data_IF_918656294467
#
_entry.id   IF_918656294467
#
_cell.length_a   1.000
_cell.length_b   1.000
_cell.length_c   1.000
_cell.angle_alpha   90.00
_cell.angle_beta   90.00
_cell.angle_gamma   90.00
#
_symmetry.space_group_name_H-M   'P 1'
#
loop_
_entity.id
_entity.type
_entity.pdbx_description
1 polymer ?
#
# COMPACT_ATOMS: atom_id res chain seq x y z
N UNK A 1 -45.32 -25.35 6.17
CA UNK A 1 -45.75 -26.22 7.16
C UNK A 1 -46.66 -25.85 7.85
N UNK A 2 -47.56 -26.02 8.68
CA UNK A 2 -48.50 -24.67 9.40
C UNK A 2 -48.41 -25.46 10.64
N UNK A 3 -48.05 -24.70 11.62
CA UNK A 3 -48.00 -24.59 13.15
C UNK A 3 -48.82 -25.50 13.84
N UNK A 4 -50.61 -25.00 13.26
CA UNK A 4 -51.45 -26.24 14.13
C UNK A 4 -51.04 -27.98 13.61
N UNK A 5 -50.49 -28.09 12.45
CA UNK A 5 -50.51 -29.31 11.52
C UNK A 5 -49.29 -29.93 12.71
N UNK A 6 -49.07 -29.48 13.30
CA UNK A 6 -47.48 -30.20 14.61
C UNK A 6 -48.32 -29.79 15.47
N UNK A 7 -49.65 -29.47 16.62
CA UNK A 7 -50.13 -29.37 17.20
C UNK A 7 -49.51 -28.55 18.17
N UNK A 8 -48.42 -27.52 17.61
CA UNK A 8 -48.11 -26.64 19.31
C UNK A 8 -49.31 -25.48 18.93
N UNK A 9 -50.43 -25.08 18.32
CA UNK A 9 -51.53 -24.40 19.07
C UNK A 9 -53.01 -25.33 18.85
N UNK A 10 -53.49 -25.08 19.00
CA UNK A 10 -55.10 -25.78 19.05
C UNK A 10 -56.09 -25.18 17.85
N UNK A 11 -57.17 -25.46 17.71
CA UNK A 11 -57.72 -24.99 16.19
C UNK A 11 -58.43 -24.00 16.51
N UNK A 12 -58.78 -23.77 18.19
CA UNK A 12 -59.43 -22.74 18.45
C UNK A 12 -58.34 -21.58 18.73
N UNK A 13 -57.13 -21.71 19.26
CA UNK A 13 -55.75 -20.61 18.81
C UNK A 13 -55.46 -20.04 17.79
N UNK A 14 -55.74 -21.09 16.66
CA UNK A 14 -55.33 -20.87 15.30
C UNK A 14 -56.78 -19.88 14.51
N UNK A 15 -57.93 -20.37 15.00
CA UNK A 15 -58.91 -19.86 14.52
C UNK A 15 -59.28 -18.07 15.18
N UNK A 16 -59.24 -18.06 16.82
CA UNK A 16 -58.79 -16.60 16.84
C UNK A 16 -57.64 -15.81 16.69
N UNK A 17 -56.82 -15.99 16.57
CA UNK A 17 -55.41 -15.57 15.75
C UNK A 17 -55.42 -15.18 13.85
N UNK A 18 -56.40 -15.74 13.40
CA UNK A 18 -56.24 -15.50 12.32
C UNK A 18 -57.70 -15.29 12.26
N UNK A 19 -58.71 -14.64 13.02
CA UNK A 19 -59.47 -13.64 13.09
C UNK A 19 -59.36 -12.34 13.77
N UNK A 20 -57.56 -12.08 13.82
CA UNK A 20 -57.16 -10.72 14.46
C UNK A 20 -57.21 -10.50 13.14
N UNK A 21 -57.23 -9.03 12.91
CA UNK A 21 -56.82 -8.16 11.78
C UNK A 21 -55.23 -7.18 11.99
N UNK A 22 -54.46 -8.51 10.77
CA UNK A 22 -52.85 -7.95 11.51
C UNK A 22 -53.01 -6.27 11.15
N UNK A 23 -52.74 -5.63 12.54
CA UNK A 23 -52.73 -4.18 12.61
C UNK A 23 -51.11 -4.04 12.23
N UNK A 24 -50.68 -3.87 11.11
CA UNK A 24 -49.25 -3.28 11.54
C UNK A 24 -49.15 -2.14 11.94
N UNK A 25 -48.15 -2.07 12.86
CA UNK A 25 -47.95 -0.87 13.74
C UNK A 25 -46.69 -0.13 13.24
N UNK A 26 -46.61 0.85 12.35
CA UNK A 26 -44.98 0.97 11.54
C UNK A 26 -44.51 2.05 13.16
N UNK A 27 -43.70 1.10 13.63
CA UNK A 27 -43.38 2.36 14.72
C UNK A 27 -42.37 3.67 14.30
N UNK A 28 -42.71 4.17 15.11
CA UNK A 28 -42.08 5.67 14.75
C UNK A 28 -40.43 5.20 14.59
N UNK A 29 -40.39 4.44 13.42
CA UNK A 29 -38.53 4.25 13.35
C UNK A 29 -38.46 5.63 13.15
N UNK A 30 -37.77 6.44 14.71
CA UNK A 30 -36.61 7.18 15.14
C UNK A 30 -35.88 7.08 13.75
N UNK A 31 -35.78 7.57 12.38
CA UNK A 31 -34.84 7.84 11.45
C UNK A 31 -33.11 7.85 12.88
N UNK A 32 -32.70 7.22 13.02
CA UNK A 32 -31.08 6.91 14.23
C UNK A 32 -30.68 7.86 12.67
N UNK A 33 -29.78 9.16 13.00
CA UNK A 33 -29.10 9.47 12.43
C UNK A 33 -28.16 8.52 11.86
N UNK A 34 -28.07 8.35 10.51
CA UNK A 34 -26.95 7.11 9.97
C UNK A 34 -25.90 7.45 10.44
N UNK A 35 -25.52 6.79 11.49
CA UNK A 35 -24.02 6.79 11.80
C UNK A 35 -23.27 6.31 10.64
N UNK A 36 -22.36 7.62 10.06
CA UNK A 36 -21.14 7.72 8.92
C UNK A 36 -20.10 6.06 9.31
N UNK A 37 -20.54 5.73 8.56
CA UNK A 37 -20.04 4.06 8.40
C UNK A 37 -18.35 4.50 8.44
N UNK A 38 -17.30 3.69 8.71
CA UNK A 38 -15.86 4.30 8.73
C UNK A 38 -15.24 3.69 6.91
N UNK A 39 -13.99 3.84 7.00
CA UNK A 39 -13.50 3.59 5.54
C UNK A 39 -13.18 2.35 5.27
N UNK A 40 -13.42 1.32 6.47
CA UNK A 40 -13.26 0.10 6.53
C UNK A 40 -14.52 -0.69 6.08
N UNK A 41 -15.60 -0.05 7.12
CA UNK A 41 -17.11 -0.65 6.69
C UNK A 41 -17.32 -0.69 5.32
N UNK A 42 -16.86 0.73 4.66
CA UNK A 42 -17.38 1.10 3.12
C UNK A 42 -16.79 -0.60 2.04
N UNK A 43 -15.10 -0.19 2.02
CA UNK A 43 -14.56 -1.29 1.85
C UNK A 43 -15.18 -2.76 1.70
N UNK A 44 -15.58 -2.93 3.26
CA UNK A 44 -16.54 -3.92 3.50
C UNK A 44 -17.50 -4.45 2.97
N UNK A 45 -18.33 -3.47 2.79
CA UNK A 45 -19.66 -3.67 1.68
C UNK A 45 -19.56 -3.44 0.75
N UNK A 46 -18.66 -3.13 0.26
CA UNK A 46 -18.15 -3.14 -1.20
C UNK A 46 -18.26 -4.08 -1.69
N UNK A 47 -17.08 -5.37 -1.23
CA UNK A 47 -16.41 -6.18 -1.64
C UNK A 47 -17.26 -7.45 -1.66
N UNK A 48 -17.95 -7.19 -0.53
CA UNK A 48 -19.43 -8.55 0.29
C UNK A 48 -20.26 -8.35 -1.10
N UNK A 49 -20.42 -6.72 -1.30
CA UNK A 49 -21.68 -6.59 -2.26
C UNK A 49 -20.81 -7.58 -3.93
N UNK A 50 -19.90 -6.88 -3.87
CA UNK A 50 -19.59 -7.41 -5.25
C UNK A 50 -18.89 -9.30 -5.35
N UNK A 51 -19.05 -9.45 -4.33
CA UNK A 51 -18.55 -10.79 -4.11
C UNK A 51 -20.07 -11.90 -3.82
N UNK A 52 -20.95 -11.08 -3.81
CA UNK A 52 -22.70 -11.77 -3.41
C UNK A 52 -22.96 -11.93 -5.04
N UNK A 53 -22.94 -11.14 -5.78
CA UNK A 53 -23.06 -10.21 -7.22
C UNK A 53 -22.69 -11.43 -7.88
N UNK A 54 -21.46 -11.54 -8.20
CA UNK A 54 -20.54 -12.53 -8.73
C UNK A 54 -21.08 -14.24 -8.16
N UNK A 55 -20.92 -14.58 -7.11
CA UNK A 55 -21.29 -15.88 -6.37
C UNK A 55 -22.45 -16.48 -6.34
N UNK A 56 -23.76 -15.53 -6.52
CA UNK A 56 -25.41 -15.61 -7.09
C UNK A 56 -26.15 -15.02 -7.87
N UNK A 57 -25.18 -14.36 -8.50
CA UNK A 57 -25.95 -13.71 -10.01
C UNK A 57 -26.98 -12.69 -9.45
N UNK A 58 -26.62 -12.40 -8.19
CA UNK A 58 -27.54 -10.80 -8.09
C UNK A 58 -27.33 -10.35 -8.79
N UNK A 59 -28.41 -9.22 -8.42
CA UNK A 59 -28.46 -7.59 -8.93
C UNK A 59 -28.12 -6.76 -8.07
N UNK A 60 -27.54 -5.31 -8.14
CA UNK A 60 -27.20 -4.52 -6.79
C UNK A 60 -28.50 -4.52 -6.07
N UNK A 61 -29.48 -4.14 -6.38
CA UNK A 61 -30.59 -4.12 -5.62
C UNK A 61 -31.26 -5.35 -4.58
N UNK A 62 -31.45 -6.87 -5.31
CA UNK A 62 -31.37 -7.93 -4.40
C UNK A 62 -30.11 -7.56 -3.63
N UNK A 63 -28.88 -7.28 -4.19
CA UNK A 63 -27.56 -7.43 -3.02
C UNK A 63 -27.63 -6.24 -2.30
N UNK A 64 -28.49 -5.16 -2.29
CA UNK A 64 -28.29 -4.02 -1.39
C UNK A 64 -29.64 -4.50 -0.08
N UNK A 65 -30.87 -5.55 -0.50
CA UNK A 65 -31.75 -5.96 -0.13
C UNK A 65 -31.34 -6.79 0.84
N UNK A 66 -30.56 -7.66 0.80
CA UNK A 66 -29.70 -8.94 1.18
C UNK A 66 -28.93 -8.77 2.38
N UNK A 67 -27.68 -7.42 1.83
CA UNK A 67 -27.51 -7.00 3.24
C UNK A 67 -27.53 -6.30 3.96
N UNK A 68 -28.72 -5.47 4.22
CA UNK A 68 -29.42 -4.61 5.20
C UNK A 68 -30.80 -5.32 5.41
N UNK A 69 -31.22 -6.38 4.47
CA UNK A 69 -32.72 -6.77 5.55
C UNK A 69 -32.50 -8.41 5.25
N UNK A 70 -31.39 -9.29 4.89
CA UNK A 70 -31.37 -10.54 4.95
C UNK A 70 -31.03 -11.18 6.13
N UNK A 71 -30.46 -10.14 7.80
CA UNK A 71 -29.98 -10.34 8.44
C UNK A 71 -28.98 -11.54 9.17
N UNK A 72 -27.90 -11.20 7.78
CA UNK A 72 -26.43 -11.37 7.28
C UNK A 72 -25.66 -11.16 9.16
N UNK A 73 -24.37 -12.15 9.04
CA UNK A 73 -23.71 -11.72 9.76
C UNK A 73 -22.21 -11.60 9.17
N UNK A 74 -21.56 -10.58 9.04
CA UNK A 74 -20.32 -10.86 8.31
C UNK A 74 -19.03 -10.30 9.17
N UNK A 75 -18.00 -11.31 9.15
CA UNK A 75 -17.00 -11.46 9.93
C UNK A 75 -15.71 -10.70 9.36
N UNK A 76 -15.77 -9.25 9.79
CA UNK A 76 -14.70 -8.33 9.02
C UNK A 76 -13.36 -8.71 9.77
N UNK A 77 -12.47 -8.44 9.03
CA UNK A 77 -11.05 -8.66 9.14
C UNK A 77 -9.94 -7.44 10.33
N UNK A 78 -11.32 -5.99 10.32
CA UNK A 78 -10.59 -5.47 11.11
C UNK A 78 -10.23 -5.48 12.45
N UNK A 79 -9.19 -4.65 12.55
CA UNK A 79 -8.53 -4.27 14.17
C UNK A 79 -9.48 -3.56 14.67
N UNK A 80 -10.53 -2.89 15.74
CA UNK A 80 -11.19 -1.83 15.76
C UNK A 80 -10.11 -0.80 16.83
N UNK A 81 -9.24 -1.44 17.56
CA UNK A 81 -8.50 -0.75 18.27
C UNK A 81 -7.37 0.07 17.46
N UNK A 82 -6.36 -0.61 15.95
CA UNK A 82 -5.51 0.25 15.39
C UNK A 82 -6.69 1.05 14.04
N UNK A 83 -7.83 0.79 13.65
CA UNK A 83 -8.74 1.59 13.13
C UNK A 83 -8.72 3.02 13.66
N UNK A 84 -9.15 3.12 15.22
CA UNK A 84 -9.20 4.33 16.34
C UNK A 84 -8.47 4.94 15.70
N UNK A 85 -6.77 4.06 16.22
CA UNK A 85 -5.59 5.00 16.67
C UNK A 85 -4.88 5.21 15.25
N UNK A 86 -5.46 4.64 14.08
CA UNK A 86 -4.70 5.52 12.52
C UNK A 86 -6.20 6.48 12.16
N UNK A 87 -7.42 6.39 12.57
CA UNK A 87 -8.62 7.34 12.48
C UNK A 87 -7.59 8.89 13.44
N UNK A 88 -7.59 8.41 14.71
CA UNK A 88 -7.21 9.53 15.44
C UNK A 88 -5.35 10.29 14.99
N UNK A 89 -4.50 9.20 14.71
CA UNK A 89 -3.13 9.97 13.81
C UNK A 89 -3.29 10.75 13.10
N UNK A 90 -4.25 10.38 12.06
CA UNK A 90 -4.34 10.84 10.64
C UNK A 90 -5.20 12.17 10.69
N UNK A 91 -6.51 12.23 11.67
CA UNK A 91 -6.88 13.45 12.02
C UNK A 91 -6.62 14.57 12.57
N UNK A 92 -5.50 14.16 14.43
CA UNK A 92 -5.40 14.86 15.12
C UNK A 92 -4.01 14.91 15.73
N UNK A 93 -3.12 13.89 14.79
CA UNK A 93 -1.89 13.80 14.87
C UNK A 93 -1.10 14.96 14.56
N UNK A 94 -1.63 16.24 13.72
CA UNK A 94 -0.53 16.71 13.78
C UNK A 94 0.59 16.80 12.35
N UNK A 95 0.23 15.33 11.63
CA UNK A 95 1.54 15.29 11.03
C UNK A 95 1.09 15.86 9.57
N UNK A 96 0.52 15.98 8.91
CA UNK A 96 0.01 16.11 7.51
C UNK A 96 -0.47 17.82 7.83
N UNK A 97 0.67 18.31 7.15
CA UNK A 97 0.06 20.07 6.84
C UNK A 97 -0.53 20.48 6.50
N UNK A 98 -1.51 21.24 6.39
CA UNK A 98 -3.06 21.79 5.77
C UNK A 98 -2.30 22.78 4.63
N UNK A 99 -2.62 22.50 3.40
CA UNK A 99 -2.48 23.70 2.89
C UNK A 99 -3.63 23.44 1.68
N UNK A 100 -3.85 24.40 1.17
CA UNK A 100 -5.18 24.59 0.30
C UNK A 100 -4.72 25.63 -0.93
N UNK A 101 -5.27 24.72 -2.28
CA UNK A 101 -4.96 25.25 -4.07
C UNK A 101 -6.36 25.88 -4.47
N UNK A 102 -6.39 26.99 -4.76
CA UNK A 102 -7.39 27.17 -5.76
C UNK A 102 -7.35 26.72 -7.00
N UNK A 103 -8.54 25.82 -7.20
CA UNK A 103 -8.68 25.20 -8.55
C UNK A 103 -10.05 25.34 -8.97
N UNK A 104 -10.37 24.66 -9.75
CA UNK A 104 -12.08 24.61 -10.91
C UNK A 104 -12.43 23.64 -10.74
N UNK A 105 -13.69 23.24 -9.98
CA UNK A 105 -14.32 22.03 -10.48
C UNK A 105 -15.74 21.97 -10.72
N UNK A 106 -15.82 21.02 -11.48
CA UNK A 106 -17.38 21.13 -11.93
C UNK A 106 -18.31 21.11 -11.26
N UNK A 107 -19.64 21.55 -11.73
CA UNK A 107 -20.61 22.05 -11.03
C UNK A 107 -21.40 20.42 -11.25
N UNK A 108 -22.20 19.73 -10.15
CA UNK A 108 -22.57 17.99 -10.48
C UNK A 108 -24.42 18.81 -9.82
N UNK A 109 -24.96 18.53 -10.39
CA UNK A 109 -26.70 18.29 -9.61
C UNK A 109 -27.38 17.03 -8.71
N UNK A 110 -27.89 17.42 -7.94
CA UNK A 110 -28.49 16.13 -7.13
C UNK A 110 -28.32 14.67 -7.44
N UNK A 111 -28.38 14.62 -8.70
CA UNK A 111 -28.39 12.92 -9.50
C UNK A 111 -26.65 12.63 -9.76
N UNK A 112 -26.40 13.70 -9.40
CA UNK A 112 -24.76 13.62 -9.65
C UNK A 112 -24.30 13.85 -11.13
N UNK A 113 -25.27 14.02 -12.18
CA UNK A 113 -24.59 14.60 -13.69
C UNK A 113 -24.15 16.14 -13.71
N UNK A 114 -23.00 16.19 -14.10
CA UNK A 114 -22.81 17.81 -14.75
C UNK A 114 -23.19 18.28 -15.05
N UNK A 115 -23.57 19.70 -14.44
CA UNK A 115 -24.50 20.72 -15.07
C UNK A 115 -23.88 21.30 -15.82
N UNK A 116 -24.72 21.61 -17.06
CA UNK A 116 -24.48 22.07 -18.30
C UNK A 116 -25.19 23.87 -18.37
N UNK A 117 -24.28 24.40 -18.89
CA UNK A 117 -24.31 25.94 -19.28
C UNK A 117 -25.45 25.88 -20.45
N UNK A 118 -26.31 26.97 -21.15
CA UNK A 118 -26.91 27.35 -21.84
C UNK A 118 -26.56 27.11 -23.48
N UNK A 119 -25.22 26.95 -23.67
CA UNK A 119 -24.67 26.49 -24.51
C UNK A 119 -23.80 24.75 -24.97
N UNK A 120 -24.42 24.36 -23.90
CA UNK A 120 -24.20 22.73 -23.16
C UNK A 120 -22.75 22.70 -22.76
N UNK A 121 -22.02 23.74 -22.03
CA UNK A 121 -20.83 23.64 -21.55
C UNK A 121 -20.91 23.22 -19.91
N UNK A 122 -20.21 22.23 -19.68
CA UNK A 122 -19.84 22.06 -17.98
C UNK A 122 -19.71 23.47 -17.64
N UNK A 123 -20.47 23.59 -16.36
CA UNK A 123 -20.58 24.59 -15.27
C UNK A 123 -19.79 24.42 -14.70
N UNK A 124 -18.78 25.42 -14.49
CA UNK A 124 -17.57 25.39 -12.87
C UNK A 124 -17.55 26.25 -11.98
N UNK A 125 -17.20 25.37 -11.08
CA UNK A 125 -16.53 27.14 -9.90
C UNK A 125 -15.44 26.99 -9.17
N UNK A 126 -14.73 28.10 -8.73
CA UNK A 126 -13.62 27.90 -7.52
C UNK A 126 -13.96 27.39 -6.76
N UNK A 127 -12.64 26.34 -6.44
CA UNK A 127 -12.84 25.79 -4.79
C UNK A 127 -11.46 25.84 -4.01
N UNK A 128 -11.52 25.48 -2.94
CA UNK A 128 -10.07 25.38 -2.71
C UNK A 128 -9.60 24.27 -2.37
N UNK A 129 -9.28 23.29 -3.23
CA UNK A 129 -8.83 21.99 -2.83
C UNK A 129 -7.51 21.57 -1.72
N UNK A 130 -7.83 20.91 -1.05
CA UNK A 130 -7.36 20.87 0.59
C UNK A 130 -6.19 19.90 0.50
N UNK A 131 -5.08 19.47 1.10
CA UNK A 131 -4.52 18.28 1.00
C UNK A 131 -4.94 17.41 1.81
N UNK A 132 -4.45 15.85 0.99
CA UNK A 132 -5.51 14.50 1.63
C UNK A 132 -4.09 13.63 2.20
N UNK A 133 -4.10 13.02 2.63
CA UNK A 133 -3.69 11.64 2.99
C UNK A 133 -4.68 10.30 3.10
N UNK A 134 -4.29 9.16 2.99
CA UNK A 134 -4.40 7.94 3.24
C UNK A 134 -3.67 7.38 4.22
N UNK A 135 -3.70 6.07 4.71
CA UNK A 135 -3.50 5.26 5.35
C UNK A 135 -3.71 3.80 5.36
N UNK A 136 -3.27 2.61 4.81
CA UNK A 136 -3.34 1.31 4.94
C UNK A 136 -2.97 0.19 5.63
N UNK A 137 -3.42 -0.62 6.56
CA UNK A 137 -2.66 -1.42 7.29
C UNK A 137 -3.19 -2.78 6.86
N UNK A 138 -2.43 -3.47 6.56
CA UNK A 138 -2.49 -5.58 6.47
C UNK A 138 -1.54 -6.07 7.43
N UNK A 139 -2.60 -6.55 7.61
CA UNK A 139 -1.66 -8.59 8.10
C UNK A 139 -1.08 -9.03 6.98
N UNK A 140 0.29 -10.48 7.51
CA UNK A 140 0.94 -11.19 6.64
C UNK A 140 0.11 -12.50 6.21
N UNK A 141 -1.14 -12.09 6.91
CA UNK A 141 -2.35 -13.25 6.17
C UNK A 141 -3.05 -12.39 5.05
N UNK A 142 -3.02 -11.40 4.85
CA UNK A 142 -3.47 -10.34 3.77
C UNK A 142 -4.87 -9.90 3.89
N UNK A 143 -4.93 -9.63 5.76
CA UNK A 143 -5.94 -9.33 6.39
C UNK A 143 -6.23 -7.80 6.04
N UNK A 144 -7.06 -6.90 5.54
CA UNK A 144 -7.04 -5.75 6.19
C UNK A 144 -7.20 -5.37 7.60
N UNK A 145 -6.56 -5.02 8.25
CA UNK A 145 -6.63 -4.44 9.60
C UNK A 145 -7.28 -2.97 9.77
N UNK A 146 -6.55 -1.65 9.48
CA UNK A 146 -7.68 -0.57 9.23
C UNK A 146 -7.02 0.27 7.60
N UNK A 147 -8.59 1.03 7.52
CA UNK A 147 -7.85 1.87 6.66
C UNK A 147 -8.56 2.93 7.03
N UNK A 148 -8.50 4.42 6.68
CA UNK A 148 -8.29 5.67 6.16
C UNK A 148 -7.66 6.05 6.02
N UNK A 149 -9.01 6.78 4.78
CA UNK A 149 -8.49 7.43 2.87
C UNK A 149 -9.14 9.15 2.73
N UNK A 150 -8.99 9.91 3.95
CA UNK A 150 -8.92 11.26 4.05
C UNK A 150 -8.54 11.87 5.64
N UNK A 151 -7.65 12.88 5.69
CA UNK A 151 -7.59 13.70 6.79
C UNK A 151 -8.83 14.43 7.25
N UNK A 152 -9.94 14.52 6.80
CA UNK A 152 -11.24 15.21 7.28
C UNK A 152 -11.95 14.19 8.32
N UNK A 153 -13.15 14.90 8.83
CA UNK A 153 -13.92 14.16 9.47
C UNK A 153 -14.96 13.27 8.50
N UNK A 154 -15.53 12.32 8.16
CA UNK A 154 -16.30 11.75 7.47
C UNK A 154 -17.75 12.28 7.27
N UNK A 155 -17.78 13.13 6.36
CA UNK A 155 -18.99 13.35 6.24
C UNK A 155 -20.61 12.46 5.82
N UNK A 156 -20.08 11.58 4.89
CA UNK A 156 -21.07 10.13 4.67
C UNK A 156 -20.58 9.24 4.58
N UNK A 157 -21.76 8.05 4.37
CA UNK A 157 -21.19 6.82 3.67
C UNK A 157 -20.60 6.30 2.29
N UNK A 158 -20.18 6.00 2.22
CA UNK A 158 -19.31 5.18 0.88
C UNK A 158 -18.59 6.61 0.17
N UNK A 159 -18.37 7.50 0.73
CA UNK A 159 -17.02 8.81 0.09
C UNK A 159 -16.17 7.84 -0.42
N UNK A 160 -15.43 8.46 -1.55
CA UNK A 160 -13.80 8.23 -1.87
C UNK A 160 -13.16 7.82 -0.84
N UNK A 161 -12.67 6.67 -1.02
CA UNK A 161 -11.26 6.47 0.04
C UNK A 161 -10.23 6.43 -0.82
N UNK A 162 -9.42 6.93 -0.19
CA UNK A 162 -7.90 7.30 -0.97
C UNK A 162 -7.20 6.32 -0.60
N UNK A 163 -7.47 5.37 0.35
CA UNK A 163 -6.40 4.31 0.84
C UNK A 163 -6.81 2.80 -0.01
N UNK A 164 -8.15 3.30 -0.68
CA UNK A 164 -8.56 1.51 -1.55
C UNK A 164 -9.00 2.03 -2.98
N UNK A 165 -9.15 3.61 -3.39
CA UNK A 165 -9.85 4.11 -4.42
C UNK A 165 -8.99 5.23 -5.76
N UNK A 166 -8.22 5.31 -4.79
CA UNK A 166 -7.08 6.55 -5.68
C UNK A 166 -5.71 5.81 -5.91
N UNK A 167 -5.90 5.92 -7.23
CA UNK A 167 -4.56 5.62 -8.34
C UNK A 167 -3.83 6.45 -8.53
N UNK A 168 -2.40 6.39 -7.57
CA UNK A 168 -1.11 7.77 -7.57
C UNK A 168 0.17 7.12 -7.77
N UNK A 169 0.94 8.00 -8.47
CA UNK A 169 1.98 7.41 -8.79
C UNK A 169 3.03 7.67 -7.12
N UNK A 170 4.27 6.48 -7.30
CA UNK A 170 4.20 6.10 -6.24
C UNK A 170 5.78 6.52 -5.75
N UNK A 171 6.46 6.73 -6.68
CA UNK A 171 7.82 7.26 -6.90
C UNK A 171 9.04 6.31 -6.41
N UNK A 172 9.32 6.84 -5.29
CA UNK A 172 10.41 5.50 -5.12
C UNK A 172 10.43 4.32 -4.48
N UNK A 173 9.30 4.47 -3.69
CA UNK A 173 8.12 3.19 -3.08
C UNK A 173 8.35 2.37 -4.25
N UNK A 174 8.84 2.31 -5.69
CA UNK A 174 8.49 1.42 -6.47
C UNK A 174 9.68 0.57 -6.58
N UNK A 175 10.94 1.13 -6.28
CA UNK A 175 11.81 0.35 -6.79
C UNK A 175 12.28 -0.60 -5.79
N UNK A 176 11.77 -1.24 -4.32
CA UNK A 176 12.73 -2.63 -3.90
C UNK A 176 11.36 -3.37 -4.92
N UNK A 177 10.33 -3.60 -4.85
CA UNK A 177 9.37 -4.57 -5.71
C UNK A 177 9.59 -4.26 -7.63
N UNK A 178 9.63 -3.29 -7.95
CA UNK A 178 9.79 -3.02 -9.31
C UNK A 178 11.72 -3.76 -9.54
N UNK A 179 12.50 -2.87 -8.72
CA UNK A 179 14.18 -3.45 -9.34
C UNK A 179 14.52 -3.93 -8.41
N UNK A 180 15.35 -4.30 -6.94
CA UNK A 180 16.36 -4.68 -6.59
C UNK A 180 15.52 -6.06 -6.33
N UNK A 181 14.44 -6.56 -5.42
CA UNK A 181 13.14 -7.61 -5.76
C UNK A 181 14.24 -8.70 -6.57
N UNK A 182 13.65 -8.32 -7.50
CA UNK A 182 13.94 -9.47 -9.10
C UNK A 182 15.53 -9.43 -9.00
N UNK A 183 16.06 -8.56 -9.14
CA UNK A 183 17.67 -8.39 -9.26
C UNK A 183 18.49 -9.37 -8.91
N UNK A 184 18.04 -9.38 -7.20
CA UNK A 184 18.22 -10.46 -6.47
C UNK A 184 17.74 -11.70 -6.28
N UNK A 185 17.06 -11.82 -7.21
CA UNK A 185 16.12 -13.21 -6.93
C UNK A 185 16.83 -13.96 -8.13
N UNK A 186 16.93 -13.11 -9.11
CA UNK A 186 17.95 -13.73 -10.42
C UNK A 186 19.38 -14.07 -10.43
N UNK A 187 19.76 -13.24 -8.86
CA UNK A 187 21.35 -13.28 -8.76
C UNK A 187 22.31 -12.48 -9.65
N UNK A 188 21.48 -11.87 -10.41
CA UNK A 188 22.33 -10.49 -10.95
C UNK A 188 22.81 -9.54 -10.45
N UNK A 189 22.47 -9.50 -9.23
CA UNK A 189 22.90 -8.09 -7.90
C UNK A 189 23.17 -8.75 -6.38
N UNK A 190 23.93 -8.40 -5.55
CA UNK A 190 24.29 -8.88 -4.63
C UNK A 190 24.19 -7.47 -3.74
N UNK A 191 24.19 -7.93 -2.26
CA UNK A 191 24.84 -6.82 -1.32
C UNK A 191 25.24 -5.35 -1.72
N UNK A 192 26.25 -5.86 -2.28
CA UNK A 192 27.41 -4.48 -2.25
C UNK A 192 27.78 -4.68 -3.61
N UNK A 193 27.09 -5.56 -5.00
CA UNK A 193 27.35 -4.79 -6.00
C UNK A 193 27.24 -3.17 -6.32
N UNK A 194 28.79 -3.04 -7.03
CA UNK A 194 28.80 -1.73 -7.42
C UNK A 194 28.09 -1.25 -8.69
N UNK A 195 27.07 -0.01 -8.86
CA UNK A 195 26.68 0.93 -10.15
C UNK A 195 27.32 2.52 -9.87
N UNK A 196 27.71 2.92 -11.03
CA UNK A 196 28.13 4.12 -11.29
C UNK A 196 26.94 4.84 -11.26
N UNK A 197 27.01 5.91 -10.56
CA UNK A 197 26.23 7.17 -10.07
C UNK A 197 26.47 8.41 -10.54
N UNK A 198 25.97 8.15 -12.41
CA UNK A 198 25.66 9.03 -13.15
C UNK A 198 24.56 8.84 -14.29
N UNK A 199 23.94 9.81 -14.85
CA UNK A 199 22.89 9.90 -15.36
C UNK A 199 23.35 8.49 -16.22
N UNK A 200 21.84 8.13 -16.81
CA UNK A 200 21.39 6.68 -17.73
C UNK A 200 21.60 6.98 -19.03
N UNK A 201 20.85 8.10 -19.24
CA UNK A 201 20.69 8.21 -20.71
C UNK A 201 20.31 10.08 -21.32
N UNK A 202 20.45 10.59 -22.22
CA UNK A 202 19.76 12.04 -22.17
C UNK A 202 18.50 11.65 -22.73
N UNK A 203 17.40 12.82 -22.10
CA UNK A 203 16.40 12.70 -22.37
C UNK A 203 15.50 13.97 -22.85
N UNK A 204 14.97 13.62 -23.84
CA UNK A 204 14.26 15.32 -24.04
C UNK A 204 12.41 15.20 -23.20
N UNK A 205 12.44 16.34 -23.02
CA UNK A 205 11.14 16.59 -22.31
C UNK A 205 10.40 17.02 -23.13
N UNK A 206 9.01 16.69 -23.20
CA UNK A 206 8.52 16.16 -24.44
C UNK A 206 7.50 17.58 -24.44
N UNK A 207 7.68 18.40 -22.87
CA UNK A 207 6.78 19.58 -23.05
C UNK A 207 7.68 20.98 -23.37
N UNK A 208 8.96 20.72 -23.01
CA UNK A 208 10.07 21.97 -23.62
C UNK A 208 10.93 21.84 -24.47
N UNK A 209 10.98 20.59 -24.84
CA UNK A 209 11.97 19.94 -26.17
C UNK A 209 13.71 20.40 -25.45
N UNK A 210 13.30 20.04 -24.17
CA UNK A 210 15.08 20.49 -23.74
C UNK A 210 15.40 19.18 -22.88
N UNK A 211 16.73 19.19 -24.14
CA UNK A 211 17.56 17.53 -23.81
C UNK A 211 18.53 17.39 -22.47
N UNK A 212 18.08 16.26 -21.19
CA UNK A 212 18.64 16.44 -20.11
C UNK A 212 18.95 15.11 -19.39
N UNK A 213 20.12 15.15 -18.71
CA UNK A 213 20.34 13.94 -18.23
C UNK A 213 19.48 13.09 -17.20
N UNK A 214 19.19 11.60 -17.78
CA UNK A 214 17.93 10.97 -16.84
C UNK A 214 18.52 9.51 -16.15
N UNK A 215 18.03 9.15 -15.13
CA UNK A 215 17.52 10.01 -14.36
C UNK A 215 17.68 11.23 -13.65
N UNK A 216 17.64 12.13 -13.37
CA UNK A 216 17.75 12.91 -12.47
C UNK A 216 17.89 12.27 -11.11
N UNK A 217 18.48 12.36 -9.63
CA UNK A 217 18.32 12.24 -8.50
C UNK A 217 17.86 13.33 -7.62
N UNK A 218 17.15 13.20 -6.72
CA UNK A 218 16.72 13.73 -5.87
C UNK A 218 17.55 15.09 -5.16
N UNK A 219 18.91 14.81 -4.95
CA UNK A 219 19.56 15.49 -4.81
C UNK A 219 19.91 16.51 -6.28
N UNK A 220 20.07 16.30 -7.01
CA UNK A 220 20.45 16.95 -8.53
C UNK A 220 21.61 16.69 -8.69
N UNK A 221 22.61 15.69 -8.06
CA UNK A 221 23.91 15.87 -8.04
C UNK A 221 24.48 14.59 -8.62
N UNK A 222 24.66 14.07 -9.44
CA UNK A 222 25.52 13.02 -10.21
C UNK A 222 26.95 12.46 -9.13
N UNK A 223 27.49 11.89 -8.58
CA UNK A 223 28.69 11.96 -7.68
C UNK A 223 29.69 11.38 -8.55
N UNK A 224 29.66 10.61 -9.70
CA UNK A 224 29.94 10.24 -10.11
C UNK A 224 31.28 8.98 -9.96
N UNK A 225 31.05 8.14 -8.65
CA UNK A 225 31.39 7.35 -7.87
C UNK A 225 30.51 6.04 -8.38
N UNK A 226 31.05 4.94 -8.22
CA UNK A 226 30.48 3.76 -7.76
C UNK A 226 30.03 3.80 -6.56
N UNK A 227 28.51 3.16 -6.19
CA UNK A 227 28.32 2.96 -5.20
C UNK A 227 27.22 1.44 -4.44
N UNK A 228 27.55 0.85 -3.45
CA UNK A 228 27.10 0.10 -3.55
C UNK A 228 25.17 -0.04 -3.74
N UNK A 229 24.82 -1.45 -3.99
CA UNK A 229 23.28 -1.56 -3.82
C UNK A 229 22.78 -1.49 -2.63
N UNK A 230 23.37 -1.82 -1.33
CA UNK A 230 22.66 -1.25 -0.34
C UNK A 230 22.61 -0.01 -0.14
N UNK A 231 23.80 0.94 -0.17
CA UNK A 231 23.75 1.86 0.15
C UNK A 231 22.98 3.10 -0.96
N UNK A 232 22.55 2.78 -2.44
CA UNK A 232 22.53 2.98 -3.51
C UNK A 232 20.68 2.90 -3.00
N UNK A 233 20.34 1.83 -2.27
CA UNK A 233 18.62 1.49 -1.93
C UNK A 233 18.54 2.47 -0.93
N UNK A 234 19.35 2.64 0.09
CA UNK A 234 19.78 3.33 1.34
C UNK A 234 19.02 4.65 1.59
N UNK A 235 19.86 5.24 0.58
CA UNK A 235 19.86 6.68 0.15
C UNK A 235 18.84 7.19 -1.11
N UNK A 236 18.11 6.17 -1.41
CA UNK A 236 17.17 6.27 -2.15
C UNK A 236 17.69 6.83 -3.77
N UNK A 237 18.89 6.19 -4.97
CA UNK A 237 19.56 6.79 -5.80
C UNK A 237 19.14 6.53 -6.58
N UNK A 238 18.47 7.24 -7.92
CA UNK A 238 17.74 6.64 -8.48
C UNK A 238 18.49 6.33 -10.25
N UNK A 239 19.45 6.96 -10.25
CA UNK A 239 20.84 6.58 -11.69
C UNK A 239 21.35 4.81 -11.09
N UNK A 240 21.27 4.29 -10.00
CA UNK A 240 21.43 3.08 -10.20
C UNK A 240 20.23 1.93 -9.97
N UNK A 241 19.45 2.37 -9.14
CA UNK A 241 17.83 2.00 -9.21
C UNK A 241 17.56 1.39 -10.75
N UNK A 242 17.65 2.40 -11.89
CA UNK A 242 17.82 2.14 -13.16
C UNK A 242 18.32 1.25 -13.52
N UNK A 243 19.77 1.20 -13.43
CA UNK A 243 20.24 0.29 -13.79
C UNK A 243 19.94 -0.93 -13.03
N UNK A 244 20.15 -1.33 -12.14
CA UNK A 244 19.58 -2.50 -11.42
C UNK A 244 18.29 -2.88 -11.89
N UNK A 245 17.49 -1.81 -12.54
CA UNK A 245 16.40 -2.45 -13.12
C UNK A 245 16.35 -2.94 -14.84
N UNK A 246 17.58 -2.12 -15.62
CA UNK A 246 17.72 -2.64 -16.67
C UNK A 246 18.14 -4.26 -16.45
N UNK A 247 19.22 -4.54 -15.34
CA UNK A 247 19.25 -5.48 -15.19
C UNK A 247 18.70 -6.80 -15.08
N UNK A 248 17.11 -6.14 -14.06
CA UNK A 248 16.77 -7.23 -13.38
C UNK A 248 15.76 -7.35 -15.03
N UNK A 249 15.52 -6.57 -16.23
CA UNK A 249 15.25 -6.48 -16.99
C UNK A 249 13.18 -5.72 -17.35
N UNK A 250 13.60 -4.85 -17.76
CA UNK A 250 12.17 -3.86 -17.31
C UNK A 250 10.68 -4.98 -17.80
N UNK A 251 10.84 -5.62 -18.87
CA UNK A 251 9.57 -6.93 -18.87
C UNK A 251 9.19 -7.40 -18.18
N UNK A 252 10.43 -8.10 -17.68
CA UNK A 252 9.91 -9.18 -15.95
C UNK A 252 9.64 -8.47 -14.55
N UNK A 253 10.02 -7.25 -14.87
CA UNK A 253 9.41 -6.46 -13.71
C UNK A 253 8.19 -6.40 -13.81
N UNK A 254 7.72 -5.44 -15.27
CA UNK A 254 6.35 -5.68 -15.48
C UNK A 254 5.28 -6.98 -14.83
N UNK A 255 5.98 -7.82 -15.52
CA UNK A 255 5.35 -9.49 -15.37
C UNK A 255 5.22 -9.63 -13.97
N UNK A 256 6.14 -9.55 -12.94
CA UNK A 256 6.72 -9.54 -11.43
C UNK A 256 5.20 -8.50 -10.66
N UNK A 257 5.38 -7.03 -10.86
CA UNK A 257 4.42 -6.62 -10.37
C UNK A 257 2.72 -6.89 -10.38
N UNK A 258 2.49 -6.93 -12.08
CA UNK A 258 1.17 -7.20 -12.21
C UNK A 258 0.80 -8.85 -12.17
N UNK A 259 1.39 -9.90 -12.48
CA UNK A 259 1.03 -11.26 -12.25
C UNK A 259 1.52 -12.16 -10.98
N UNK A 260 2.25 -11.28 -10.45
CA UNK A 260 2.66 -12.03 -9.24
C UNK A 260 2.42 -10.74 -7.71
N UNK A 261 2.30 -9.93 -8.02
CA UNK A 261 1.71 -9.02 -6.91
C UNK A 261 0.70 -8.31 -6.74
N UNK A 262 0.12 -8.62 -7.87
CA UNK A 262 -1.52 -8.28 -7.99
C UNK A 262 -1.98 -6.67 -8.16
N UNK A 263 -0.74 -6.02 -8.54
CA UNK A 263 -1.06 -4.91 -8.60
C UNK A 263 -2.17 -4.59 -10.66
N UNK A 264 -3.04 -3.97 -9.95
CA UNK A 264 -3.84 -4.28 -11.51
C UNK A 264 -4.00 -2.79 -12.43
N UNK A 265 -3.89 -1.51 -11.89
CA UNK A 265 -3.43 -0.84 -12.24
C UNK A 265 -2.40 -0.29 -13.81
N UNK A 266 -1.30 -0.78 -13.73
CA UNK A 266 -0.69 -0.99 -14.24
C UNK A 266 -0.62 -1.28 -16.60
N UNK A 267 -0.62 -0.34 -17.33
CA UNK A 267 -0.54 -0.65 -18.60
C UNK A 267 0.40 -0.96 -19.09
N UNK A 268 0.19 -1.59 -20.73
CA UNK A 268 1.16 -2.08 -21.51
C UNK A 268 2.44 -0.45 -21.60
N UNK A 269 1.86 0.21 -21.83
CA UNK A 269 2.87 1.80 -22.01
C UNK A 269 3.85 1.95 -20.93
N UNK A 270 3.57 1.63 -19.50
CA UNK A 270 4.06 1.55 -18.47
C UNK A 270 5.53 0.79 -18.13
N UNK A 271 6.09 -0.25 -19.56
CA UNK A 271 6.82 -1.37 -19.63
C UNK A 271 7.85 0.13 -20.00
N UNK A 272 8.81 0.74 -18.97
CA UNK A 272 9.94 1.32 -19.27
C UNK A 272 10.05 1.21 -17.78
N UNK A 273 11.39 2.29 -17.98
CA UNK A 273 12.06 2.22 -16.28
C UNK A 273 11.80 2.95 -15.49
N UNK A 274 11.28 4.66 -16.09
CA UNK A 274 10.16 5.67 -15.32
C UNK A 274 9.32 4.97 -14.30
N UNK A 275 8.46 4.17 -15.11
CA UNK A 275 7.14 3.54 -14.36
C UNK A 275 7.78 2.34 -13.65
N UNK A 276 8.24 1.51 -13.93
CA UNK A 276 8.84 0.34 -13.30
C UNK A 276 9.63 0.09 -12.18
N UNK A 277 10.49 1.29 -12.46
CA UNK A 277 11.65 1.46 -11.39
C UNK A 277 11.60 2.79 -10.22
N UNK A 278 11.04 3.92 -11.57
CA UNK A 278 11.22 5.04 -10.42
C UNK A 278 9.66 5.48 -10.11
N UNK A 279 8.64 4.46 -10.45
CA UNK A 279 7.22 4.63 -9.81
C UNK A 279 6.41 5.86 -10.78
N UNK A 280 6.67 6.51 -11.77
CA UNK A 280 6.18 7.52 -12.47
C UNK A 280 5.07 6.57 -14.04
N UNK A 281 4.27 6.01 -13.26
CA UNK A 281 3.26 4.96 -14.31
C UNK A 281 1.93 6.03 -14.53
N UNK A 282 1.62 5.63 -15.60
CA UNK A 282 0.31 6.27 -16.33
C UNK A 282 -0.89 6.67 -15.00
N UNK A 283 -0.84 5.90 -14.56
CA UNK A 283 -2.29 5.89 -13.54
C UNK A 283 -1.77 6.24 -12.21
N UNK A 284 -1.01 5.20 -11.96
CA UNK A 284 -0.48 5.01 -10.41
C UNK A 284 -0.86 3.83 -9.77
N UNK A 285 -0.65 3.91 -8.30
CA UNK A 285 -0.89 2.79 -7.61
C UNK A 285 -2.06 2.82 -6.47
N UNK A 286 -2.62 2.14 -6.16
CA UNK A 286 -3.51 2.53 -4.67
C UNK A 286 -2.60 1.71 -3.43
N UNK A 287 -2.65 3.04 -2.07
CA UNK A 287 -2.35 2.40 -1.37
C UNK A 287 -2.31 0.46 -0.55
N UNK A 288 -3.66 0.38 -1.04
CA UNK A 288 -4.24 -0.75 -0.63
C UNK A 288 -3.25 -2.39 -1.56
N UNK A 289 -2.96 -1.83 -2.41
CA UNK A 289 -1.98 -2.52 -3.43
C UNK A 289 -0.39 -2.47 -3.28
N UNK A 290 -0.53 -1.48 -2.98
CA UNK A 290 0.78 -1.09 -2.62
C UNK A 290 1.52 -1.69 -1.32
N UNK A 291 0.55 -1.49 -0.34
CA UNK A 291 1.07 -2.27 0.99
C UNK A 291 0.88 -3.88 0.61
N UNK A 292 0.08 -4.34 0.29
CA UNK A 292 0.12 -5.83 -0.56
C UNK A 292 1.39 -6.26 -0.93
N UNK A 293 1.81 -5.58 -2.14
CA UNK A 293 2.79 -5.79 -2.51
C UNK A 293 4.89 -5.88 -1.82
N UNK A 294 4.36 -4.93 -1.17
CA UNK A 294 5.66 -5.05 0.30
C UNK A 294 5.20 -6.38 1.24
N UNK A 295 4.10 -7.06 1.21
CA UNK A 295 3.87 -7.95 2.46
C UNK A 295 5.01 -9.01 2.36
N UNK A 296 5.45 -9.10 1.21
CA UNK A 296 6.53 -10.18 0.49
C UNK A 296 8.26 -10.09 1.49
N UNK A 297 8.19 -8.91 2.17
CA UNK A 297 9.56 -8.35 2.81
C UNK A 297 9.27 -8.62 4.25
N UNK A 298 8.13 -8.98 4.36
CA UNK A 298 7.91 -9.25 6.13
C UNK A 298 7.42 -10.52 6.44
N UNK A 299 7.26 -11.42 5.45
CA UNK A 299 6.38 -12.42 5.17
C UNK A 299 7.43 -14.18 5.12
N UNK A 300 8.79 -13.19 4.30
CA UNK A 300 9.69 -14.10 4.27
C UNK A 300 9.61 -14.83 2.54
N UNK A 301 9.06 -13.55 1.86
CA UNK A 301 8.98 -13.84 0.17
C UNK A 301 7.32 -14.40 0.26
N UNK A 302 6.40 -14.72 0.76
CA UNK A 302 5.26 -14.34 0.75
C UNK A 302 4.06 -13.98 0.76
N UNK A 303 3.66 -13.84 -0.85
CA UNK A 303 2.34 -12.49 -0.80
C UNK A 303 0.99 -13.40 -1.25
N UNK A 304 0.41 -12.04 -0.38
CA UNK A 304 -1.61 -13.34 0.44
C UNK A 304 -2.44 -12.36 -0.56
N UNK A 305 -3.61 -12.89 -1.00
CA UNK A 305 -4.65 -11.59 -1.20
C UNK A 305 -4.85 -11.27 -0.61
N UNK A 306 -4.90 -10.01 -0.38
CA UNK A 306 -5.50 -8.95 0.47
C UNK A 306 -6.89 -9.22 0.78
N UNK A 307 -7.52 -9.23 1.81
CA UNK A 307 -9.18 -9.15 1.93
C UNK A 307 -9.73 -8.86 2.98
N UNK A 308 -10.83 -8.27 3.95
CA UNK A 308 -11.75 -7.10 4.50
C UNK A 308 -12.73 -8.21 5.04
N UNK A 309 -12.71 -9.42 4.94
CA UNK A 309 -13.63 -10.38 5.73
C UNK A 309 -13.29 -11.57 5.83
N UNK A 310 -13.84 -12.28 6.50
CA UNK A 310 -13.53 -13.95 7.17
C UNK A 310 -14.60 -14.74 6.31
N UNK A 311 -15.86 -14.18 6.69
CA UNK A 311 -16.94 -15.05 6.23
C UNK A 311 -17.95 -14.22 6.08
N UNK A 312 -18.93 -14.69 5.08
CA UNK A 312 -20.56 -14.28 5.34
C UNK A 312 -21.61 -14.95 5.67
N UNK A 313 -21.80 -15.04 6.06
CA UNK A 313 -23.14 -16.08 7.06
C UNK A 313 -24.75 -15.59 7.18
N UNK A 314 -25.26 -16.58 6.88
CA UNK A 314 -27.05 -16.03 7.35
C UNK A 314 -27.41 -16.47 8.80
N UNK A 315 -28.21 -15.78 9.33
CA UNK A 315 -28.44 -15.59 10.78
C UNK A 315 -28.73 -16.93 11.42
N UNK A 316 -28.82 -18.03 10.63
CA UNK A 316 -28.45 -19.43 11.27
C UNK A 316 -27.36 -20.00 11.22
N UNK A 317 -26.17 -19.27 10.57
CA UNK A 317 -25.33 -19.68 10.37
C UNK A 317 -24.03 -20.61 9.86
N UNK A 318 -25.47 -20.71 8.30
CA UNK A 318 -24.67 -20.93 7.06
C UNK A 318 -23.89 -20.13 6.55
N UNK A 319 -22.91 -20.25 5.87
CA UNK A 319 -21.25 -20.21 5.26
C UNK A 319 -22.63 -19.60 4.01
N UNK A 320 -22.50 -18.16 3.59
CA UNK A 320 -22.63 -17.93 2.32
C UNK A 320 -21.39 -17.58 1.12
N UNK A 321 -20.63 -16.79 2.06
CA UNK A 321 -19.41 -16.48 1.27
C UNK A 321 -18.31 -16.52 2.25
N UNK A 322 -16.59 -16.81 1.24
CA UNK A 322 -15.18 -17.33 1.91
C UNK A 322 -14.70 -15.89 0.73
N UNK A 323 -13.96 -15.18 0.94
CA UNK A 323 -13.12 -14.50 0.51
C UNK A 323 -12.26 -15.91 -0.15
N UNK A 324 -11.70 -15.52 -1.48
CA UNK A 324 -10.68 -15.79 -2.64
C UNK A 324 -9.23 -15.74 -2.04
N UNK A 325 -9.03 -16.27 -0.65
CA UNK A 325 -7.64 -15.65 -0.35
C UNK A 325 -6.61 -16.82 -1.10
N UNK A 326 -5.71 -16.40 -1.52
CA UNK A 326 -4.84 -17.56 -2.40
C UNK A 326 -3.29 -16.80 -1.94
N UNK A 327 -2.16 -17.77 -1.17
CA UNK A 327 -0.89 -17.22 -0.72
C UNK A 327 0.18 -17.76 -1.28
N UNK A 328 0.88 -17.29 -1.83
CA UNK A 328 1.72 -17.77 -2.97
C UNK A 328 3.11 -17.42 -2.56
N UNK A 329 3.92 -17.87 -2.46
CA UNK A 329 5.50 -17.39 -2.63
C UNK A 329 6.01 -16.64 -4.10
N UNK A 330 6.53 -15.69 -3.70
CA UNK A 330 6.82 -15.00 -4.89
C UNK A 330 8.39 -14.44 -4.75
N UNK A 331 9.39 -14.63 -3.85
CA UNK A 331 10.46 -14.62 -3.49
C UNK A 331 10.59 -16.00 -3.09
N UNK A 332 12.31 -16.80 -2.87
CA UNK A 332 12.60 -17.38 -2.21
C UNK A 332 12.93 -16.75 -0.76
N UNK A 333 13.08 -17.49 0.29
CA UNK A 333 13.23 -16.36 1.76
C UNK A 333 14.49 -16.01 1.77
N UNK A 334 15.82 -16.46 0.85
CA UNK A 334 16.85 -16.19 1.06
C UNK A 334 16.68 -14.93 0.48
N UNK A 335 15.87 -14.55 -0.76
CA UNK A 335 16.01 -13.31 -1.31
C UNK A 335 15.22 -12.23 -0.44
N UNK A 336 14.20 -12.52 0.22
CA UNK A 336 13.06 -11.95 0.91
C UNK A 336 13.75 -11.28 2.03
N UNK A 337 15.14 -12.52 2.89
CA UNK A 337 15.76 -11.86 3.90
C UNK A 337 16.84 -10.70 3.91
N UNK A 338 17.36 -10.92 2.45
CA UNK A 338 18.15 -9.88 2.01
C UNK A 338 17.20 -8.71 1.36
N UNK A 339 16.38 -8.60 1.19
CA UNK A 339 16.02 -7.35 0.57
C UNK A 339 14.96 -6.48 1.72
N UNK A 340 14.91 -7.42 3.00
CA UNK A 340 14.36 -7.08 3.98
C UNK A 340 15.70 -5.99 4.84
N UNK A 341 16.71 -6.97 5.32
CA UNK A 341 17.88 -5.99 5.30
C UNK A 341 18.43 -5.01 4.65
N UNK A 342 17.99 -4.62 3.52
CA UNK A 342 18.49 -3.55 2.58
C UNK A 342 17.46 -2.62 2.88
N UNK A 343 15.81 -2.99 3.00
CA UNK A 343 15.18 -2.23 3.45
C UNK A 343 15.00 -1.38 4.94
N UNK A 344 15.56 -2.32 5.90
CA UNK A 344 16.27 -1.47 7.37
C UNK A 344 17.50 -0.32 7.07
N UNK A 345 18.33 -0.91 6.11
CA UNK A 345 19.17 0.32 5.91
C UNK A 345 18.86 1.91 5.37
N UNK A 346 17.41 1.86 4.78
CA UNK A 346 16.89 2.64 5.08
C UNK A 346 16.21 3.43 6.38
N UNK A 347 16.17 2.62 6.86
CA UNK A 347 15.78 3.10 8.58
C UNK A 347 17.15 3.48 9.33
N UNK A 348 17.86 3.42 9.04
CA UNK A 348 19.39 3.67 9.44
C UNK A 348 20.37 4.64 9.02
N UNK A 349 21.46 4.79 9.65
CA UNK A 349 22.79 5.63 9.15
C UNK A 349 22.14 6.96 8.00
N UNK A 350 22.68 6.77 6.72
CA UNK A 350 22.61 7.98 5.91
C UNK A 350 20.60 7.46 4.87
N UNK A 351 20.28 6.45 5.52
CA UNK A 351 18.40 6.35 4.52
C UNK A 351 18.05 6.99 4.85
N UNK A 352 17.26 7.08 3.74
CA UNK A 352 16.30 8.14 3.94
C UNK A 352 14.78 8.69 5.01
N UNK A 353 14.97 7.14 5.77
CA UNK A 353 14.20 7.44 6.98
C UNK A 353 14.66 7.25 8.36
N UNK A 354 15.75 7.68 8.79
CA UNK A 354 17.04 7.35 9.62
C UNK A 354 16.46 7.88 10.75
N UNK A 355 16.16 7.59 11.86
CA UNK A 355 15.64 7.56 13.19
C UNK A 355 14.47 7.49 13.24
N UNK A 356 13.45 7.06 12.45
CA UNK A 356 11.65 6.68 12.27
C UNK A 356 11.78 5.42 12.69
N UNK A 357 12.39 4.32 13.60
CA UNK A 357 12.00 3.26 14.26
C UNK A 357 11.01 3.18 14.64
N UNK A 358 9.91 1.98 14.53
CA UNK A 358 9.09 2.08 15.87
C UNK A 358 9.56 2.05 17.38
N UNK A 359 11.22 1.72 17.70
CA UNK A 359 11.53 1.63 19.27
C UNK A 359 10.86 0.37 19.70
N UNK A 360 10.82 0.36 21.16
CA UNK A 360 11.07 -0.71 21.82
C UNK A 360 11.48 -2.44 21.68
N UNK A 361 12.60 -2.29 20.84
CA UNK A 361 12.80 -3.72 20.42
C UNK A 361 12.37 -4.48 19.22
N UNK A 362 10.85 -3.47 18.72
CA UNK A 362 10.47 -3.89 17.52
C UNK A 362 11.20 -3.45 16.41
N UNK A 363 11.27 -4.97 15.29
CA UNK A 363 12.17 -4.36 13.79
C UNK A 363 10.91 -3.61 13.30
N UNK A 364 12.15 -2.56 12.22
CA UNK A 364 11.32 -2.01 11.55
C UNK A 364 11.91 -1.91 10.36
N UNK A 365 11.52 -2.17 9.20
CA UNK A 365 11.93 -1.48 7.84
C UNK A 365 11.20 -0.60 6.51
N UNK A 366 11.32 -0.02 6.02
CA UNK A 366 10.54 0.92 4.97
C UNK A 366 11.28 1.42 3.94
N UNK A 367 10.02 2.40 2.93
CA UNK A 367 10.68 3.09 2.04
C UNK A 367 10.13 4.25 2.07
N UNK A 368 10.76 5.11 1.66
CA UNK A 368 9.99 6.69 1.33
C UNK A 368 9.85 6.97 0.19
N UNK A 369 8.82 7.72 -0.50
CA UNK A 369 8.67 8.09 -2.08
C UNK A 369 8.31 9.49 -2.03
N UNK A 370 8.74 10.14 -3.05
CA UNK A 370 8.42 11.16 -3.39
C UNK A 370 8.15 11.36 -4.50
N UNK A 371 7.08 11.73 -5.48
CA UNK A 371 7.59 11.94 -6.73
C UNK A 371 7.32 13.13 -7.65
N UNK A 372 7.85 13.41 -8.81
CA UNK A 372 8.05 13.87 -9.67
C UNK A 372 7.54 15.76 -9.28
N UNK A 373 8.03 16.58 -9.26
CA UNK A 373 7.34 17.82 -8.44
C UNK A 373 7.01 17.98 -7.20
N UNK A 374 7.13 16.66 -6.40
CA UNK A 374 6.27 16.82 -4.75
C UNK A 374 4.96 16.86 -4.97
N UNK A 375 4.58 16.10 -5.88
CA UNK A 375 3.30 16.30 -5.82
C UNK A 375 2.75 15.38 -4.80
N UNK A 376 3.02 13.90 -4.08
CA UNK A 376 2.80 12.74 -3.47
C UNK A 376 4.03 12.75 -3.08
N UNK A 377 3.76 12.32 -1.57
CA UNK A 377 4.45 12.05 -0.17
C UNK A 377 4.48 10.57 -0.09
N UNK A 378 5.11 9.99 0.49
CA UNK A 378 4.91 8.66 0.65
C UNK A 378 5.82 7.94 1.60
N UNK A 379 5.02 6.89 2.14
CA UNK A 379 5.84 6.03 3.17
C UNK A 379 5.12 4.46 3.17
N UNK A 380 6.09 3.52 2.75
CA UNK A 380 5.85 1.90 2.76
C UNK A 380 6.40 1.45 4.71
N UNK A 381 6.08 1.66 5.55
CA UNK A 381 6.49 1.03 6.59
C UNK A 381 6.28 -0.59 6.98
N UNK A 382 7.03 -0.96 7.51
CA UNK A 382 6.68 -2.90 7.81
C UNK A 382 7.29 -3.17 9.16
N UNK A 383 6.11 -3.79 10.01
CA UNK A 383 7.17 -4.31 11.77
C UNK A 383 6.61 -5.91 11.30
N UNK A 384 7.39 -6.62 12.01
CA UNK A 384 6.85 -8.35 12.17
C UNK A 384 5.43 -8.53 11.81
N UNK A 385 4.43 -7.69 12.45
CA UNK A 385 3.29 -7.56 12.47
C UNK A 385 2.21 -7.30 11.61
N UNK A 386 2.72 -5.86 10.51
CA UNK A 386 1.89 -5.26 9.75
C UNK A 386 2.42 -4.58 8.66
N UNK A 387 2.10 -4.79 7.45
CA UNK A 387 2.49 -3.72 6.71
C UNK A 387 1.81 -2.83 6.58
N UNK A 388 1.94 -1.54 5.95
CA UNK A 388 1.50 -0.44 6.20
C UNK A 388 2.12 0.91 4.94
N UNK A 389 0.77 1.29 3.88
CA UNK A 389 1.16 2.38 2.88
C UNK A 389 0.13 3.35 3.61
N UNK A 390 1.50 4.52 3.24
CA UNK A 390 0.99 6.10 3.86
C UNK A 390 1.21 6.79 2.97
N UNK A 391 0.10 7.74 2.67
CA UNK A 391 0.12 8.37 0.91
C UNK A 391 -0.36 10.43 1.27
N UNK A 392 0.35 11.02 0.77
CA UNK A 392 -0.28 12.64 1.30
C UNK A 392 0.22 13.36 0.29
N UNK A 393 -1.25 13.82 -0.12
CA UNK A 393 -1.19 15.05 -1.48
C UNK A 393 -1.76 15.52 -1.53
N UNK A 394 -2.15 16.42 -3.05
CA UNK A 394 -3.54 16.60 -3.79
C UNK A 394 -4.34 16.06 -4.42
N UNK A 395 -5.66 15.48 -4.57
CA UNK A 395 -6.07 14.94 -5.31
C UNK A 395 -6.14 15.30 -6.75
N UNK A 396 -5.93 16.41 -7.11
CA UNK A 396 -5.43 16.41 -8.59
C UNK A 396 -4.22 16.68 -9.14
N UNK A 397 -3.11 16.45 -8.18
CA UNK A 397 -1.81 16.34 -8.05
C UNK A 397 -1.12 17.73 -8.15
N UNK A 398 -1.46 18.32 -7.75
CA UNK A 398 -1.23 20.04 -7.13
C UNK A 398 0.94 19.51 -6.40
N UNK A 399 1.24 20.32 -7.40
CA UNK A 399 2.66 20.61 -6.03
C UNK A 399 2.79 20.85 -4.56
N UNK A 400 3.19 19.61 -3.42
CA UNK A 400 3.08 20.05 -2.11
C UNK A 400 4.23 21.28 -2.11
N UNK A 401 3.79 22.06 -0.72
CA UNK A 401 5.02 23.15 -0.46
C UNK A 401 6.10 21.95 0.11
N UNK A 402 7.36 22.24 -0.26
CA UNK A 402 8.53 21.08 0.34
C UNK A 402 9.07 21.68 1.72
N UNK A 403 8.64 23.04 2.27
CA UNK A 403 9.07 23.10 3.70
C UNK A 403 8.72 22.08 4.66
N UNK A 404 7.37 21.42 4.44
CA UNK A 404 6.75 21.03 5.13
C UNK A 404 6.42 19.75 5.11
N UNK A 405 7.04 18.94 4.31
CA UNK A 405 6.27 16.89 4.07
C UNK A 405 6.85 16.21 4.06
N UNK A 406 7.83 15.72 3.11
CA UNK A 406 8.47 14.85 2.99
C UNK A 406 8.24 13.79 3.80
N UNK A 407 8.44 14.11 5.20
CA UNK A 407 8.70 13.25 6.46
C UNK A 407 7.15 12.84 7.25
N UNK A 408 6.06 13.84 6.77
CA UNK A 408 4.64 13.31 7.02
C UNK A 408 3.97 12.03 7.11
N UNK A 409 4.04 11.05 6.22
CA UNK A 409 3.72 9.82 6.06
C UNK A 409 4.70 9.11 7.24
N UNK A 410 5.91 9.28 6.88
CA UNK A 410 6.77 8.41 8.18
C UNK A 410 6.35 8.72 9.51
N UNK A 411 6.55 9.85 9.74
CA UNK A 411 6.20 10.40 11.09
C UNK A 411 4.97 9.87 11.64
N UNK A 412 3.49 10.04 10.48
CA UNK A 412 2.41 9.34 11.16
C UNK A 412 2.62 7.65 11.49
N UNK A 413 2.86 7.00 10.39
CA UNK A 413 3.51 5.60 10.47
C UNK A 413 3.87 5.21 12.02
N UNK A 414 4.53 6.06 12.36
CA UNK A 414 5.24 5.58 13.43
C UNK A 414 4.91 5.69 14.92
N UNK A 415 3.62 7.13 14.62
CA UNK A 415 3.01 7.33 15.93
C UNK A 415 1.89 6.15 15.99
N UNK A 416 1.17 6.16 14.70
CA UNK A 416 0.34 5.09 14.63
C UNK A 416 0.92 3.33 15.54
N UNK A 417 2.02 2.61 14.63
CA UNK A 417 2.68 1.51 14.93
C UNK A 417 2.92 1.29 16.43
N UNK A 418 4.04 2.76 17.19
CA UNK A 418 4.11 2.90 18.45
C UNK A 418 2.91 2.17 19.05
N UNK A 419 1.43 3.07 18.99
CA UNK A 419 0.58 2.57 19.58
C UNK A 419 0.09 1.60 19.45
N UNK A 420 -0.42 1.10 18.31
CA UNK A 420 -0.97 -0.49 17.89
C UNK A 420 -0.19 -1.61 18.37
N UNK A 421 1.63 -1.02 18.66
CA UNK A 421 2.03 -2.24 18.76
C UNK A 421 2.41 -2.33 20.29
N UNK A 422 2.00 -1.48 21.12
CA UNK A 422 1.85 -0.88 22.48
C UNK A 422 1.20 -2.51 23.38
N UNK A 423 2.17 -3.14 24.02
CA UNK A 423 1.90 -4.39 24.41
C UNK A 423 2.16 -6.14 23.56
N UNK A 424 2.39 -5.75 22.46
CA UNK A 424 2.66 -6.85 21.93
C UNK A 424 3.81 -6.99 22.09
N UNK A 425 4.81 -8.70 22.10
CA UNK A 425 5.87 -8.63 22.14
C UNK A 425 6.90 -8.14 20.99
N UNK A 426 7.86 -7.71 21.45
CA UNK A 426 9.10 -6.92 20.61
C UNK A 426 9.80 -8.27 19.63
N UNK A 427 9.35 -8.74 18.68
CA UNK A 427 10.31 -9.27 18.12
C UNK A 427 11.09 -8.58 16.66
N UNK A 428 12.09 -9.77 15.83
CA UNK A 428 12.25 -9.49 14.50
C UNK A 428 11.36 -9.93 13.49
N UNK A 429 11.96 -9.68 12.32
CA UNK A 429 11.39 -10.48 11.05
C UNK A 429 11.48 -11.71 11.18
N UNK A 430 10.96 -13.09 10.26
CA UNK A 430 11.57 -13.55 9.88
C UNK A 430 12.84 -13.83 9.01
N UNK A 431 13.96 -14.77 9.94
CA UNK A 431 15.45 -15.09 9.15
C UNK A 431 15.15 -16.10 8.25
N UNK A 432 16.35 -16.20 7.42
CA UNK A 432 16.59 -17.01 6.40
C UNK A 432 17.91 -17.90 6.26
N UNK A 433 17.81 -19.21 6.62
CA UNK A 433 19.38 -20.06 6.97
C UNK A 433 20.39 -20.09 6.08
N UNK A 434 19.66 -19.69 5.03
CA UNK A 434 21.11 -19.49 3.22
C UNK A 434 21.58 -18.69 2.91
N UNK A 435 21.02 -17.59 4.32
CA UNK A 435 21.95 -15.83 4.31
C UNK A 435 22.82 -15.81 5.28
N UNK A 436 23.93 -15.77 5.01
CA UNK A 436 25.12 -15.00 5.82
C UNK A 436 25.55 -13.67 5.69
N UNK A 437 26.39 -13.25 6.87
CA UNK A 437 26.96 -12.28 6.89
C UNK A 437 28.34 -12.26 6.22
N UNK A 438 29.34 -11.43 5.32
CA UNK A 438 30.73 -11.33 5.42
C UNK A 438 30.76 -10.27 4.99
N UNK A 439 32.16 -9.95 5.28
CA UNK A 439 32.90 -8.28 4.86
C UNK A 439 33.09 -8.39 3.99
N UNK A 440 32.32 -7.27 2.90
CA UNK A 440 32.81 -6.91 1.28
C UNK A 440 33.82 -5.60 1.61
N UNK A 441 34.99 -5.79 0.43
CA UNK A 441 35.60 -4.75 -0.30
C UNK A 441 34.87 -3.35 -0.54
N UNK A 442 34.33 -2.29 -0.26
CA UNK A 442 34.14 -1.35 -0.04
C UNK A 442 34.39 -0.60 -1.82
N UNK A 443 35.59 -0.72 -2.03
CA UNK A 443 35.84 -0.19 -3.26
C UNK A 443 36.01 -1.16 -4.95
N UNK A 444 35.60 -2.59 -4.44
CA UNK A 444 35.86 -3.34 -5.42
C UNK A 444 33.85 -4.14 -5.28
N UNK A 445 33.12 -3.98 -4.25
CA UNK A 445 31.55 -5.04 -4.07
C UNK A 445 32.00 -6.21 -3.49
N UNK A 446 33.82 -6.73 -3.55
CA UNK A 446 33.76 -7.85 -3.98
C UNK A 446 33.84 -8.44 -2.08
N UNK A 447 34.33 -9.58 -2.01
CA UNK A 447 34.13 -10.29 -0.42
C UNK A 447 36.24 -9.68 -0.04
N UNK A 448 35.59 -9.47 1.39
CA UNK A 448 37.03 -8.56 1.82
C UNK A 448 37.95 -9.63 1.92
N UNK A 449 39.24 -9.24 1.59
CA UNK A 449 40.56 -9.87 1.54
C UNK A 449 41.26 -9.22 2.77
N UNK A 450 42.75 -9.86 3.20
CA UNK A 450 42.98 -9.30 4.72
C UNK A 450 43.68 -8.22 4.49
N UNK A 451 44.02 -7.60 2.72
CA UNK A 451 44.63 -6.58 2.68
C UNK A 451 44.00 -5.19 2.16
N UNK A 452 42.78 -5.53 2.30
CA UNK A 452 41.55 -4.19 1.39
C UNK A 452 41.50 -3.14 2.66
N UNK A 453 41.75 -1.78 2.16
CA UNK A 453 42.19 -0.86 3.03
C UNK A 453 40.53 -0.53 3.58
N UNK A 454 39.27 -0.95 3.28
CA UNK A 454 38.20 -0.38 4.08
C UNK A 454 37.10 -1.34 3.92
N UNK A 455 36.16 -1.53 4.64
CA UNK A 455 35.51 -3.09 4.50
C UNK A 455 34.46 -2.77 5.23
N UNK A 456 33.18 -3.63 4.71
CA UNK A 456 31.67 -3.39 5.43
C UNK A 456 31.31 -4.35 5.66
N UNK A 457 30.33 -5.07 6.21
CA UNK A 457 29.40 -6.02 6.60
C UNK A 457 28.01 -6.21 5.29
N UNK A 458 27.83 -7.42 4.84
CA UNK A 458 26.80 -7.46 3.94
C UNK A 458 26.16 -8.45 4.47
N UNK A 459 24.90 -8.68 3.81
CA UNK A 459 24.02 -10.07 3.69
C UNK A 459 24.06 -10.55 2.38
N UNK A 460 24.50 -12.32 2.62
CA UNK A 460 24.49 -12.44 1.00
C UNK A 460 23.28 -14.36 0.83
N UNK A 461 23.12 -14.46 -0.04
CA UNK A 461 22.55 -15.60 -0.31
C UNK A 461 23.99 -16.82 -0.18
N UNK A 462 23.78 -17.60 0.72
CA UNK A 462 25.24 -18.68 0.71
C UNK A 462 25.64 -19.18 -0.36
N UNK A 463 24.78 -19.31 -1.54
CA UNK A 463 25.03 -20.09 -3.04
C UNK A 463 25.19 -18.94 -3.83
N UNK A 464 25.44 -17.74 -3.57
CA UNK A 464 25.25 -16.68 -4.78
C UNK A 464 26.20 -15.57 -4.12
N UNK A 465 27.57 -15.50 -3.41
CA UNK A 465 28.44 -15.20 -2.74
C UNK A 465 29.40 -14.38 -3.74
N UNK A 466 29.37 -13.31 -3.60
CA UNK A 466 30.60 -12.72 -4.57
C UNK A 466 32.26 -13.57 -4.48
N UNK A 467 32.88 -13.25 -5.68
CA UNK A 467 34.11 -13.48 -5.26
C UNK A 467 34.95 -12.90 -4.24
N UNK A 468 36.17 -13.45 -4.15
CA UNK A 468 36.97 -12.45 -3.33
C UNK A 468 37.50 -11.01 -4.21
N UNK A 469 38.03 -10.56 -3.09
CA UNK A 469 38.94 -9.48 -3.87
C UNK A 469 40.23 -9.84 -3.94
N UNK A 470 40.77 -9.67 -5.33
CA UNK A 470 41.84 -9.93 -5.86
C UNK A 470 42.22 -8.08 -5.91
N UNK A 471 42.29 -7.27 -6.21
CA UNK A 471 42.61 -6.07 -5.97
C UNK A 471 43.68 -5.46 -4.52
N UNK A 472 43.63 -6.42 -3.70
CA UNK A 472 44.21 -5.89 -2.36
C UNK A 472 44.92 -7.36 -1.45
N UNK A 473 44.17 -8.07 -2.97
CA UNK A 473 45.23 -9.59 -2.19
C UNK A 473 46.41 -9.17 -1.66
N UNK A 474 46.71 -9.65 -0.64
CA UNK A 474 48.44 -9.41 -0.19
C UNK A 474 49.11 -10.55 -0.82
#
# INVERSE_FOLDING_TARGET
MCIRDRGYISEEEYNQATAQPVTTSPGNVEVKQTQTTSYFTDKLIEDVSDDLMEEYGLDRAATTNLLYNGGLRIYATVDPDLQATMEQGMRSGGFFPRGGVQTTAYVYDEDGQRVLDENGQPVTQQVTEQTQAAMVTLDYDGRLRAVVGGLDEKEGSRVFNRGTDAVRQVGSTMKPIGAYALALAQDDIHWSTLFLDDYVRMEEDEKTGEVKPWPANVTQVYTQKEITVADALAESVNTVAVRVGEVAGIRNIYNFVTQQLGITTFVPQDVDAGPMVLGSSTYGVTPYELAAAYMMFGSGGIYTTPHCYESVQTGYGKILLEPQVESRRVLDEDTAYVMNRLLRGVMEGRGTASGYSVGGGMDSIGKTGTTSDNRDYWFVGLTPYYVTATWYGYDSGFALNTSVGTSAPIRAWRWVMQRAQSGLEAKGFPTAEGVVQANYCTETGLLASPGCPSMKTGYYKADAMPAMCTRHAA
#
